data_IF_149530183903
#
_entry.id   IF_149530183903
#
_cell.length_a   1.000
_cell.length_b   1.000
_cell.length_c   1.000
_cell.angle_alpha   90.00
_cell.angle_beta   90.00
_cell.angle_gamma   90.00
#
_symmetry.space_group_name_H-M   'P 1'
#
loop_
_entity.id
_entity.type
_entity.pdbx_description
1 polymer ?
#
# COMPACT_ATOMS: atom_id res chain seq x y z
N UNK A 1 -27.73 27.33 22.07
CA UNK A 1 -26.83 26.10 21.90
C UNK A 1 -27.25 25.04 22.55
N UNK A 2 -26.87 23.72 22.09
CA UNK A 2 -27.20 22.64 22.30
C UNK A 2 -25.78 22.11 23.70
N UNK A 3 -26.40 22.00 24.69
CA UNK A 3 -25.15 21.77 25.80
C UNK A 3 -25.02 20.53 25.48
N UNK A 4 -23.77 19.88 25.71
CA UNK A 4 -23.50 18.50 25.34
C UNK A 4 -22.10 18.11 26.29
N UNK A 5 -21.94 17.07 26.69
CA UNK A 5 -20.90 16.30 27.82
C UNK A 5 -19.85 15.22 26.70
N UNK A 6 -19.00 15.30 26.76
CA UNK A 6 -18.06 14.67 26.34
C UNK A 6 -17.29 13.21 27.73
N UNK A 7 -17.55 11.68 26.99
CA UNK A 7 -17.79 10.45 28.23
C UNK A 7 -16.26 10.54 28.55
N UNK A 8 -16.23 10.36 29.17
CA UNK A 8 -15.06 9.81 30.10
C UNK A 8 -14.94 8.97 30.75
N UNK A 9 -14.07 7.85 30.91
CA UNK A 9 -13.73 6.99 31.67
C UNK A 9 -14.53 6.56 32.71
N UNK A 10 -15.25 5.18 32.71
CA UNK A 10 -15.91 4.92 33.78
C UNK A 10 -17.35 5.75 34.05
N UNK A 11 -17.80 6.78 32.78
CA UNK A 11 -19.13 7.44 32.74
C UNK A 11 -19.96 6.53 33.00
N UNK A 12 -21.34 6.35 33.54
CA UNK A 12 -22.26 5.67 33.36
C UNK A 12 -23.53 6.69 33.00
N UNK A 13 -24.70 5.81 32.57
CA UNK A 13 -25.88 6.83 32.92
C UNK A 13 -26.31 7.42 33.61
N UNK A 14 -26.27 7.50 35.05
CA UNK A 14 -26.52 7.81 36.45
C UNK A 14 -25.41 9.20 36.12
N UNK A 15 -24.08 8.59 36.17
CA UNK A 15 -23.10 9.76 36.55
C UNK A 15 -23.37 11.24 35.41
N UNK A 16 -23.40 11.11 34.21
CA UNK A 16 -23.93 11.75 33.13
C UNK A 16 -25.05 12.43 33.20
N UNK A 17 -26.18 11.86 33.68
CA UNK A 17 -27.00 12.36 34.20
C UNK A 17 -27.20 13.55 35.14
N UNK A 18 -26.62 13.27 36.11
CA UNK A 18 -26.33 14.07 37.31
C UNK A 18 -25.30 15.40 36.81
N UNK A 19 -24.62 14.57 36.06
CA UNK A 19 -23.42 16.27 35.58
C UNK A 19 -23.99 16.94 34.73
N UNK A 20 -25.11 16.81 34.12
CA UNK A 20 -26.09 17.28 33.30
C UNK A 20 -26.77 18.34 33.22
N UNK A 21 -26.76 18.18 34.91
CA UNK A 21 -28.45 18.14 35.72
C UNK A 21 -29.79 17.97 34.85
N UNK A 22 -29.77 16.92 34.08
CA UNK A 22 -31.17 16.76 33.83
C UNK A 22 -31.28 14.80 34.06
N UNK A 23 -32.33 14.90 34.09
CA UNK A 23 -32.70 13.04 34.48
C UNK A 23 -34.00 12.72 33.75
N UNK A 24 -34.29 11.29 33.93
CA UNK A 24 -35.16 10.66 33.65
C UNK A 24 -35.44 11.20 32.03
N UNK A 25 -36.54 11.21 31.94
CA UNK A 25 -37.36 11.41 30.67
C UNK A 25 -36.79 12.81 30.01
N UNK A 26 -35.95 13.46 29.79
CA UNK A 26 -35.72 14.00 29.35
C UNK A 26 -34.03 14.01 28.95
N UNK A 27 -33.30 13.33 29.82
CA UNK A 27 -32.18 12.65 29.25
C UNK A 27 -31.92 11.30 28.30
N UNK A 28 -32.95 10.86 28.38
CA UNK A 28 -33.26 10.18 27.51
C UNK A 28 -33.92 10.29 26.07
N UNK A 29 -34.87 11.53 26.12
CA UNK A 29 -35.54 12.18 24.90
C UNK A 29 -34.32 13.17 23.94
N UNK A 30 -33.45 13.24 24.90
CA UNK A 30 -32.46 14.45 23.90
C UNK A 30 -30.86 13.53 23.50
N UNK A 31 -30.88 11.44 23.85
CA UNK A 31 -30.18 11.06 23.48
C UNK A 31 -30.85 9.69 22.88
N UNK A 32 -31.68 9.74 21.76
CA UNK A 32 -32.61 8.63 21.10
C UNK A 32 -31.71 7.32 20.00
N UNK A 33 -30.49 7.55 20.15
CA UNK A 33 -29.66 6.54 19.97
C UNK A 33 -30.24 5.01 20.46
N UNK A 34 -30.26 4.27 19.99
CA UNK A 34 -30.76 2.76 20.54
C UNK A 34 -29.82 2.22 21.03
N UNK A 35 -29.56 1.81 22.04
CA UNK A 35 -28.23 1.15 22.90
C UNK A 35 -27.34 1.78 22.84
N UNK A 36 -27.40 2.93 23.45
CA UNK A 36 -26.10 4.29 23.42
C UNK A 36 -25.40 3.85 24.63
N UNK A 37 -26.43 3.73 25.96
CA UNK A 37 -26.00 3.52 27.32
C UNK A 37 -25.04 2.15 27.30
N UNK A 38 -25.41 0.85 26.44
CA UNK A 38 -24.28 -0.22 26.30
C UNK A 38 -23.78 -0.18 25.64
N UNK A 39 -23.62 0.60 24.82
CA UNK A 39 -22.41 0.83 24.06
C UNK A 39 -21.61 2.02 24.06
N UNK A 40 -22.19 3.10 25.07
CA UNK A 40 -21.14 4.33 25.48
C UNK A 40 -19.80 3.83 25.78
N UNK A 41 -18.68 4.59 24.95
CA UNK A 41 -17.39 4.77 24.74
C UNK A 41 -16.80 6.06 25.51
N UNK A 42 -15.55 6.02 26.23
CA UNK A 42 -15.10 6.95 26.13
C UNK A 42 -14.46 7.62 24.80
N UNK A 43 -14.47 9.41 24.95
CA UNK A 43 -14.73 9.78 24.09
C UNK A 43 -16.17 10.37 22.97
N UNK A 44 -17.39 9.58 23.26
CA UNK A 44 -18.42 10.07 22.71
C UNK A 44 -18.67 11.15 23.44
N UNK A 45 -20.23 11.16 23.06
CA UNK A 45 -20.71 12.23 23.45
C UNK A 45 -22.16 12.21 23.70
N UNK A 46 -22.75 13.16 24.64
CA UNK A 46 -24.28 12.88 24.90
C UNK A 46 -24.92 14.27 24.87
N UNK A 47 -25.86 14.21 24.86
CA UNK A 47 -26.42 15.26 24.62
C UNK A 47 -27.33 16.37 26.39
N UNK A 48 -26.86 17.28 26.91
CA UNK A 48 -27.62 17.80 28.11
C UNK A 48 -28.81 18.72 27.61
N UNK A 49 -28.92 19.22 27.11
CA UNK A 49 -30.04 19.83 26.48
C UNK A 49 -31.03 19.48 25.20
N UNK A 50 -32.39 19.86 24.73
CA UNK A 50 -32.57 19.76 23.04
C UNK A 50 -31.83 20.18 22.45
N UNK A 51 -31.64 19.45 21.30
CA UNK A 51 -30.77 20.04 19.93
C UNK A 51 -30.77 19.08 18.90
N UNK A 52 -29.95 19.30 18.00
CA UNK A 52 -29.52 18.62 17.02
C UNK A 52 -28.15 17.43 17.60
N UNK A 53 -28.48 16.03 17.49
CA UNK A 53 -27.26 15.43 17.61
C UNK A 53 -25.80 15.69 17.29
N UNK A 54 -24.92 15.53 18.32
CA UNK A 54 -23.52 16.52 17.94
C UNK A 54 -23.03 15.73 17.35
N UNK A 55 -22.43 16.37 15.99
CA UNK A 55 -21.66 15.29 15.17
C UNK A 55 -20.03 16.18 15.53
N UNK A 56 -18.85 15.43 15.71
CA UNK A 56 -17.67 15.77 16.49
C UNK A 56 -17.35 17.02 14.85
N UNK A 57 -16.30 17.51 14.76
CA UNK A 57 -15.78 18.59 13.94
C UNK A 57 -14.87 17.32 13.52
N UNK A 58 -14.82 17.14 11.93
CA UNK A 58 -13.92 15.98 11.41
C UNK A 58 -12.62 16.68 11.56
N UNK A 59 -11.17 15.84 11.38
CA UNK A 59 -10.16 16.14 11.69
C UNK A 59 -9.78 17.34 10.53
N UNK A 60 -9.38 18.52 10.93
CA UNK A 60 -8.96 19.54 10.35
C UNK A 60 -7.68 19.38 9.24
N UNK A 61 -7.31 19.69 8.05
CA UNK A 61 -6.25 19.20 7.17
C UNK A 61 -5.13 20.27 7.66
N UNK A 62 -3.55 19.63 7.80
CA UNK A 62 -2.55 20.63 8.01
C UNK A 62 -2.36 21.58 7.09
N UNK A 63 -1.48 22.85 7.11
CA UNK A 63 -1.77 23.81 6.75
C UNK A 63 -1.68 23.63 5.92
N UNK A 64 -0.24 22.58 5.34
CA UNK A 64 0.03 21.48 3.65
C UNK A 64 -1.13 20.89 3.21
N UNK A 65 -1.53 20.66 3.90
CA UNK A 65 -3.15 20.10 3.07
C UNK A 65 -2.96 18.49 3.31
N UNK A 66 -1.58 18.08 4.07
CA UNK A 66 -1.57 16.85 4.33
C UNK A 66 -2.69 16.71 5.73
N UNK A 67 -3.07 15.42 5.68
CA UNK A 67 -3.64 15.04 6.86
C UNK A 67 -3.35 14.11 7.98
N UNK A 68 -3.75 13.50 8.92
CA UNK A 68 -2.74 13.23 9.70
C UNK A 68 -2.25 11.60 9.68
N UNK A 69 -1.11 11.29 9.67
CA UNK A 69 -0.85 9.72 9.66
C UNK A 69 -0.56 9.57 10.60
N UNK A 70 -0.50 8.22 11.26
CA UNK A 70 -0.27 7.36 11.78
C UNK A 70 0.85 6.49 12.03
N UNK A 71 1.83 5.95 12.49
CA UNK A 71 2.24 5.00 12.27
C UNK A 71 1.92 4.19 12.98
N UNK A 72 1.41 2.51 12.97
CA UNK A 72 0.91 1.29 13.32
C UNK A 72 2.26 1.28 14.54
N UNK A 73 1.69 1.15 15.90
CA UNK A 73 2.51 0.58 16.98
C UNK A 73 1.63 -0.57 17.28
N UNK A 74 2.38 -1.43 18.21
CA UNK A 74 1.81 -2.64 19.08
C UNK A 74 1.11 -2.45 20.00
N UNK A 75 -0.44 -3.11 19.54
CA UNK A 75 -1.47 -2.58 20.18
C UNK A 75 -2.42 -1.96 19.88
N UNK A 76 -1.85 -0.54 18.75
CA UNK A 76 -3.26 -0.52 18.04
C UNK A 76 -4.25 -1.16 17.39
N UNK A 77 -5.78 -0.86 17.32
CA UNK A 77 -6.56 -1.34 16.91
C UNK A 77 -7.84 -0.24 15.89
N UNK A 78 -8.18 -0.56 15.07
CA UNK A 78 -9.05 0.71 14.14
C UNK A 78 -9.70 1.46 14.98
N UNK A 79 -10.33 0.83 15.94
CA UNK A 79 -11.13 1.29 17.08
C UNK A 79 -10.66 2.26 18.09
N UNK A 80 -9.73 1.92 18.22
CA UNK A 80 -8.74 2.51 18.87
C UNK A 80 -8.43 4.27 18.21
N UNK A 81 -8.14 3.86 17.47
CA UNK A 81 -7.56 5.18 16.54
C UNK A 81 -8.72 5.69 16.10
N UNK A 82 -9.81 5.11 15.95
CA UNK A 82 -11.24 5.72 15.33
C UNK A 82 -11.71 6.53 16.18
N UNK A 83 -12.08 6.01 17.82
CA UNK A 83 -11.97 6.43 18.77
C UNK A 83 -11.06 8.29 19.42
N UNK A 84 -10.16 7.97 19.42
CA UNK A 84 -8.71 8.79 19.61
C UNK A 84 -8.49 10.04 18.62
N UNK A 85 -8.85 9.48 17.08
CA UNK A 85 -8.93 11.00 15.96
C UNK A 85 -10.82 11.46 16.05
N UNK A 86 -11.62 11.02 16.74
CA UNK A 86 -13.17 11.23 16.58
C UNK A 86 -13.32 11.02 15.21
N UNK A 87 -13.12 10.01 14.72
CA UNK A 87 -14.03 9.38 13.41
C UNK A 87 -14.21 8.16 13.60
N UNK A 88 -15.44 7.95 12.47
CA UNK A 88 -15.52 6.06 12.05
C UNK A 88 -14.78 5.49 11.60
N UNK A 89 -15.03 3.73 12.06
CA UNK A 89 -13.76 3.08 11.58
C UNK A 89 -14.03 2.91 10.00
N UNK A 90 -15.25 2.87 9.73
CA UNK A 90 -16.05 3.76 8.15
C UNK A 90 -14.82 4.36 7.22
N UNK A 91 -14.96 5.56 7.94
CA UNK A 91 -14.04 6.53 7.63
C UNK A 91 -12.64 6.28 7.43
N UNK A 92 -11.95 5.74 8.50
CA UNK A 92 -10.70 4.83 8.13
C UNK A 92 -10.37 3.98 6.82
N UNK A 93 -11.75 3.10 7.05
CA UNK A 93 -11.44 1.92 5.59
C UNK A 93 -11.84 2.63 4.57
N UNK A 94 -12.36 3.89 4.48
CA UNK A 94 -12.87 4.93 3.21
C UNK A 94 -11.42 5.38 2.70
N UNK A 95 -10.64 6.12 3.78
CA UNK A 95 -9.26 6.76 3.47
C UNK A 95 -8.72 5.86 2.58
N UNK A 96 -8.11 4.92 3.54
CA UNK A 96 -7.22 3.81 3.34
C UNK A 96 -7.28 2.72 1.93
N UNK A 97 -8.53 2.42 1.68
CA UNK A 97 -8.87 1.70 0.80
C UNK A 97 -7.98 1.62 -0.27
N UNK A 98 -7.73 1.31 -1.09
CA UNK A 98 -7.22 0.92 -2.68
C UNK A 98 -6.10 2.45 -2.59
N UNK A 99 -5.48 2.56 -1.45
CA UNK A 99 -4.74 4.21 -1.34
C UNK A 99 -3.38 3.70 -0.36
N UNK A 100 -3.43 3.63 0.81
CA UNK A 100 -2.63 3.37 1.72
C UNK A 100 -1.70 2.04 1.51
N UNK A 101 -0.45 2.87 1.37
CA UNK A 101 1.03 1.34 1.04
C UNK A 101 0.30 0.54 2.16
N UNK A 102 0.45 -0.97 1.90
CA UNK A 102 0.02 -1.96 3.15
C UNK A 102 -1.52 -2.40 3.30
N UNK A 103 -2.18 -1.33 3.31
CA UNK A 103 -3.32 -1.25 3.88
C UNK A 103 -3.99 -3.08 3.56
N UNK A 104 -4.44 -3.57 4.45
CA UNK A 104 -5.54 -4.45 3.83
C UNK A 104 -6.78 -4.41 4.64
N UNK A 105 -7.23 -4.14 6.08
CA UNK A 105 -8.45 -4.02 6.71
C UNK A 105 -8.14 -3.82 8.25
N UNK A 106 -9.06 -3.40 8.77
CA UNK A 106 -8.86 -3.26 10.05
C UNK A 106 -8.96 -4.17 11.28
N UNK A 107 -8.71 -5.52 10.30
CA UNK A 107 -8.31 -6.74 11.42
C UNK A 107 -7.25 -6.90 11.44
N UNK A 108 -6.12 -6.37 10.53
CA UNK A 108 -4.74 -6.84 10.09
C UNK A 108 -3.86 -5.70 9.84
N UNK A 109 -3.61 -4.56 10.66
CA UNK A 109 -2.94 -3.62 10.77
C UNK A 109 -1.37 -4.04 10.38
N UNK A 110 -0.97 -3.26 10.22
CA UNK A 110 0.50 -3.86 9.58
C UNK A 110 1.80 -3.09 10.48
N UNK A 111 2.16 -3.69 11.65
CA UNK A 111 2.87 -2.77 12.44
C UNK A 111 4.16 -2.15 11.40
N UNK A 112 4.50 -0.97 12.22
CA UNK A 112 5.47 -0.02 11.67
C UNK A 112 5.15 0.42 9.95
N UNK A 113 3.87 0.40 9.46
CA UNK A 113 3.40 1.41 8.75
C UNK A 113 2.68 2.04 8.91
N UNK A 114 2.28 3.06 8.08
CA UNK A 114 1.20 4.26 8.04
C UNK A 114 0.26 3.94 7.93
N UNK A 115 -0.66 4.28 8.51
CA UNK A 115 -2.31 4.60 8.32
C UNK A 115 -3.17 5.65 8.11
N UNK A 116 -3.80 6.17 7.30
CA UNK A 116 -4.08 7.55 7.23
C UNK A 116 -5.71 7.96 7.86
N UNK A 117 -5.11 8.83 8.65
CA UNK A 117 -6.34 9.51 9.19
C UNK A 117 -7.40 10.94 8.65
N UNK A 118 -7.40 10.66 7.99
CA UNK A 118 -8.30 11.63 7.22
C UNK A 118 -8.69 11.75 6.31
N UNK A 119 -9.34 12.23 5.03
CA UNK A 119 -9.34 12.28 3.70
C UNK A 119 -8.36 13.16 3.23
N UNK A 120 -7.55 12.93 1.69
CA UNK A 120 -6.59 12.77 0.82
C UNK A 120 -5.87 12.23 0.56
N UNK A 121 -4.46 13.02 0.36
CA UNK A 121 -3.44 12.14 -0.55
C UNK A 121 -2.68 11.26 0.71
N UNK A 122 -2.13 9.56 0.25
CA UNK A 122 -2.14 8.57 1.01
C UNK A 122 -0.79 9.14 1.83
N UNK A 123 -0.47 8.68 3.20
CA UNK A 123 0.89 8.73 3.64
C UNK A 123 1.73 7.91 2.53
N UNK A 124 3.56 8.29 2.50
CA UNK A 124 4.26 7.45 2.32
C UNK A 124 4.64 6.42 2.85
N UNK A 125 4.76 5.24 2.95
CA UNK A 125 5.23 4.40 4.34
C UNK A 125 6.82 4.86 4.51
N UNK A 126 6.98 4.70 5.93
CA UNK A 126 8.35 4.56 6.44
C UNK A 126 9.69 3.74 5.16
N UNK A 127 10.84 4.60 5.12
CA UNK A 127 11.61 4.30 4.57
C UNK A 127 12.21 3.05 5.07
N UNK A 128 12.14 1.64 3.65
CA UNK A 128 13.45 1.09 4.20
C UNK A 128 14.65 0.73 3.75
N UNK A 129 15.41 -0.18 4.50
CA UNK A 129 16.66 -0.14 4.04
C UNK A 129 16.86 -1.02 2.94
N UNK A 130 17.28 -1.07 1.88
CA UNK A 130 17.48 -2.11 0.78
C UNK A 130 16.22 -1.78 0.04
N UNK A 131 15.44 -1.48 -0.05
CA UNK A 131 14.34 -1.18 -1.03
C UNK A 131 15.20 -0.39 -2.08
N UNK A 132 14.56 -1.18 -3.41
CA UNK A 132 14.96 -0.07 -4.61
C UNK A 132 14.05 0.04 -5.48
N UNK A 133 12.74 -0.19 -5.01
CA UNK A 133 11.40 -0.15 -6.18
C UNK A 133 10.23 0.24 -4.95
N UNK A 134 9.32 0.83 -5.84
CA UNK A 134 8.40 1.34 -5.02
C UNK A 134 8.04 2.54 -3.88
N UNK A 135 7.31 2.74 -3.13
CA UNK A 135 7.34 4.11 -2.02
C UNK A 135 8.33 3.58 -0.95
N UNK A 136 8.80 2.75 -0.33
CA UNK A 136 9.48 2.36 0.19
C UNK A 136 10.98 2.37 0.24
N UNK A 137 11.18 2.75 -1.33
CA UNK A 137 12.70 3.78 -1.40
C UNK A 137 13.67 4.69 -0.62
N UNK A 138 14.57 4.75 -0.20
CA UNK A 138 15.16 5.68 1.46
C UNK A 138 14.83 7.19 -0.23
N UNK A 139 14.17 8.31 0.73
CA UNK A 139 14.31 9.55 0.04
C UNK A 139 13.35 9.34 -1.09
N UNK A 140 11.91 8.97 -1.13
CA UNK A 140 11.37 8.90 -2.44
C UNK A 140 10.47 10.28 -1.59
N UNK A 141 10.20 10.58 -2.94
CA UNK A 141 9.13 12.16 -3.01
C UNK A 141 7.72 11.83 -2.80
N UNK A 142 6.66 12.29 -1.88
CA UNK A 142 5.49 12.01 -2.40
C UNK A 142 5.18 13.19 -3.59
N UNK A 143 4.23 12.06 -4.34
CA UNK A 143 3.79 12.31 -5.82
C UNK A 143 2.81 14.66 -5.44
N UNK A 144 2.57 15.29 -6.18
CA UNK A 144 1.95 16.07 -6.28
C UNK A 144 0.56 16.27 -5.93
N UNK A 145 -0.18 15.35 -6.51
CA UNK A 145 -1.60 14.98 -6.63
C UNK A 145 -1.94 13.12 -6.83
N UNK A 146 -2.98 12.90 -7.02
CA UNK A 146 -3.24 11.18 -6.93
C UNK A 146 -3.74 11.02 -8.11
N UNK A 147 -3.15 11.61 -9.72
CA UNK A 147 -2.77 10.85 -10.59
C UNK A 147 -1.91 9.63 -10.71
N UNK A 148 -0.62 9.93 -9.64
CA UNK A 148 0.30 9.12 -9.79
C UNK A 148 -0.04 7.93 -8.49
N UNK A 149 0.10 6.38 -8.89
CA UNK A 149 -0.05 5.30 -8.10
C UNK A 149 1.06 5.58 -6.79
N UNK A 150 1.35 5.42 -5.88
CA UNK A 150 2.30 5.84 -4.66
C UNK A 150 3.13 4.19 -5.45
N UNK A 151 2.32 2.71 -5.84
CA UNK A 151 3.06 2.24 -6.49
C UNK A 151 3.76 1.99 -7.62
N UNK A 152 3.67 3.17 -8.56
CA UNK A 152 4.32 3.14 -9.54
C UNK A 152 5.67 4.18 -9.26
N UNK A 153 5.72 4.48 -8.33
CA UNK A 153 7.48 5.38 -7.87
C UNK A 153 8.52 4.14 -7.47
N UNK A 154 9.58 4.61 -8.13
CA UNK A 154 10.91 4.29 -8.10
C UNK A 154 10.89 2.89 -8.74
N UNK A 155 10.30 2.74 -10.39
CA UNK A 155 10.34 1.24 -11.17
C UNK A 155 11.61 0.84 -11.20
N UNK A 156 11.22 -0.37 -11.27
CA UNK A 156 12.70 -1.36 -11.15
C UNK A 156 13.21 -1.11 -12.71
N UNK A 157 14.81 -1.48 -12.31
CA UNK A 157 15.43 -1.04 -14.56
C UNK A 157 14.74 -2.38 -15.33
N UNK A 158 14.45 -2.37 -16.20
CA UNK A 158 14.07 -3.17 -17.71
C UNK A 158 12.86 -3.59 -17.24
N UNK A 159 11.83 -2.58 -16.61
CA UNK A 159 10.72 -3.15 -16.41
C UNK A 159 10.48 -4.56 -15.58
N UNK A 160 11.47 -4.99 -14.35
CA UNK A 160 11.19 -5.69 -13.65
C UNK A 160 9.99 -5.51 -12.73
N UNK A 161 9.57 -6.95 -12.26
CA UNK A 161 8.28 -6.87 -11.18
C UNK A 161 9.39 -6.05 -10.42
N UNK A 162 8.03 -5.53 -9.50
CA UNK A 162 8.30 -5.19 -7.96
C UNK A 162 7.76 -5.74 -6.87
N UNK A 163 7.98 -6.35 -5.97
CA UNK A 163 7.11 -6.64 -4.95
C UNK A 163 6.90 -5.51 -4.08
N UNK A 164 5.86 -6.19 -2.79
CA UNK A 164 5.15 -5.29 -1.95
C UNK A 164 6.56 -5.11 -0.94
N UNK A 165 7.53 -5.63 -0.59
CA UNK A 165 8.68 -5.06 0.18
C UNK A 165 9.76 -4.55 -0.67
N UNK A 166 9.37 -3.66 -1.89
CA UNK A 166 10.09 -2.46 -2.95
C UNK A 166 11.69 -3.39 -3.09
N UNK A 167 11.05 -4.79 -3.56
CA UNK A 167 12.59 -5.46 -4.12
C UNK A 167 12.22 -5.85 -5.60
N UNK A 168 13.01 -5.99 -6.33
CA UNK A 168 12.68 -5.72 -7.83
C UNK A 168 13.42 -7.48 -8.34
N UNK A 169 12.37 -8.28 -9.19
CA UNK A 169 13.19 -9.40 -9.53
C UNK A 169 11.99 -9.69 -10.66
N UNK A 170 12.63 -11.13 -11.22
CA UNK A 170 11.93 -11.66 -12.49
C UNK A 170 11.09 -12.87 -12.51
N UNK A 171 11.29 -13.58 -10.86
CA UNK A 171 11.07 -14.96 -10.20
C UNK A 171 9.88 -14.47 -9.86
N UNK A 172 8.86 -15.64 -9.76
CA UNK A 172 7.51 -16.01 -9.52
C UNK A 172 7.07 -15.48 -8.04
N UNK A 173 8.33 -15.33 -6.77
CA UNK A 173 8.00 -14.69 -5.90
C UNK A 173 7.97 -13.01 -6.01
N UNK A 174 8.32 -12.29 -6.94
CA UNK A 174 8.68 -11.04 -7.51
C UNK A 174 7.15 -10.29 -8.08
N UNK A 175 7.18 -11.68 -8.85
CA UNK A 175 5.87 -11.06 -10.33
C UNK A 175 4.68 -11.34 -9.84
N UNK A 176 4.35 -12.59 -9.34
CA UNK A 176 3.11 -13.20 -8.62
C UNK A 176 2.42 -11.95 -7.60
N UNK A 177 0.85 -11.45 -8.66
CA UNK A 177 -0.09 -11.22 -7.43
C UNK A 177 -0.54 -11.77 -6.55
N UNK A 178 -0.54 -12.00 -5.15
CA UNK A 178 -0.99 -12.29 -4.04
C UNK A 178 -1.92 -10.83 -3.17
N UNK A 179 -2.46 -9.88 -4.14
CA UNK A 179 -3.00 -9.09 -3.44
C UNK A 179 -4.46 -9.58 -3.39
N UNK A 180 -5.32 -8.68 -2.01
CA UNK A 180 -6.84 -8.84 -2.43
C UNK A 180 -7.33 -8.09 -3.30
N UNK A 181 -8.73 -8.26 -3.81
CA UNK A 181 -9.40 -7.78 -5.23
C UNK A 181 -9.73 -6.33 -5.35
N UNK A 182 -9.62 -6.00 -3.69
CA UNK A 182 -9.63 -4.67 -3.52
C UNK A 182 -9.10 -3.90 -2.22
N UNK A 183 -7.71 -4.34 -2.53
CA UNK A 183 -6.25 -4.23 -1.55
C UNK A 183 -5.72 -3.05 -1.82
N UNK A 184 -5.44 -2.52 -0.65
CA UNK A 184 -4.45 -1.07 -1.22
C UNK A 184 -3.36 -1.42 -2.18
N UNK A 185 -2.65 -0.57 -2.64
CA UNK A 185 -1.23 -0.60 -2.98
C UNK A 185 -0.09 -1.76 -2.24
N UNK A 186 0.41 -2.60 -2.42
CA UNK A 186 1.67 -3.36 -1.67
C UNK A 186 0.83 -4.55 -0.17
N UNK A 187 -0.48 -4.44 -0.49
CA UNK A 187 -0.82 -5.53 0.23
C UNK A 187 -1.35 -6.73 -0.12
N UNK A 188 -0.98 -7.86 0.79
CA UNK A 188 -1.03 -9.35 0.82
C UNK A 188 -2.28 -9.76 0.98
N UNK A 189 -2.52 -11.07 0.73
CA UNK A 189 -3.69 -11.97 1.00
C UNK A 189 -2.87 -12.71 2.22
N UNK A 190 -3.73 -13.24 3.09
CA UNK A 190 -3.02 -13.70 4.31
C UNK A 190 -2.14 -15.54 3.65
N UNK A 191 -1.48 -15.99 4.85
CA UNK A 191 -0.64 -17.09 4.22
C UNK A 191 0.53 -16.54 3.05
N UNK A 192 0.16 -15.37 2.19
CA UNK A 192 1.42 -15.51 1.72
C UNK A 192 2.67 -14.40 2.25
N UNK A 193 3.73 -14.62 1.26
CA UNK A 193 4.85 -14.03 2.15
C UNK A 193 4.74 -12.22 1.26
N UNK A 194 4.58 -12.29 0.33
CA UNK A 194 4.44 -10.85 -0.76
C UNK A 194 3.70 -10.96 -1.91
N UNK A 195 3.27 -10.01 -2.19
CA UNK A 195 2.59 -9.86 -3.32
C UNK A 195 3.65 -8.67 -4.66
N UNK A 196 3.19 -9.25 -5.74
CA UNK A 196 4.06 -7.97 -6.81
C UNK A 196 2.49 -6.93 -6.71
N UNK A 197 3.25 -5.35 -7.08
CA UNK A 197 2.60 -4.37 -7.23
C UNK A 197 3.22 -3.64 -8.66
N UNK A 198 3.80 -3.91 -8.45
CA UNK A 198 3.88 -2.90 -10.65
C UNK A 198 5.04 -4.00 -11.58
N UNK A 199 4.58 -3.58 -12.53
CA UNK A 199 5.12 -4.56 -13.35
C UNK A 199 4.76 -6.27 -13.41
N UNK A 200 3.73 -6.29 -12.66
CA UNK A 200 3.32 -7.88 -12.63
C UNK A 200 3.39 -8.88 -13.21
N UNK A 201 3.63 -10.22 -13.08
CA UNK A 201 3.15 -11.58 -14.18
C UNK A 201 4.24 -11.88 -14.92
N UNK A 202 4.67 -12.94 -15.41
CA UNK A 202 5.69 -13.48 -16.35
C UNK A 202 4.91 -13.57 -17.72
N UNK A 203 3.72 -13.64 -18.16
CA UNK A 203 3.39 -13.30 -19.45
C UNK A 203 4.03 -12.80 -20.51
N UNK A 204 4.66 -13.47 -21.66
CA UNK A 204 4.67 -12.43 -23.00
C UNK A 204 3.72 -11.96 -23.41
N UNK A 205 3.62 -10.63 -23.28
CA UNK A 205 2.93 -9.67 -24.63
C UNK A 205 3.39 -8.97 -25.20
N UNK A 206 2.56 -9.76 -26.05
CA UNK A 206 2.97 -8.33 -27.65
C UNK A 206 1.85 -7.35 -27.40
N UNK A 207 2.88 -6.33 -27.63
CA UNK A 207 2.94 -5.02 -27.23
C UNK A 207 3.01 -4.03 -28.01
N UNK A 208 3.00 -4.92 -29.29
CA UNK A 208 2.79 -4.25 -30.81
C UNK A 208 2.59 -4.94 -32.20
N UNK A 209 2.53 -4.36 -33.25
CA UNK A 209 2.72 -5.41 -34.48
C UNK A 209 3.71 -6.03 -34.71
N UNK A 210 4.05 -7.38 -35.27
CA UNK A 210 5.31 -8.15 -35.55
C UNK A 210 5.54 -6.57 -36.43
N UNK A 211 7.67 -6.82 -36.12
CA UNK A 211 8.62 -6.12 -37.08
C UNK A 211 7.82 -6.27 -38.55
N UNK A 212 8.04 -5.26 -39.66
CA UNK A 212 7.91 -5.47 -40.67
C UNK A 212 9.21 -6.54 -41.35
N UNK A 213 10.30 -6.36 -40.69
CA UNK A 213 11.12 -7.15 -41.40
C UNK A 213 11.72 -7.77 -40.07
N UNK A 214 11.69 -9.71 -40.52
CA UNK A 214 12.36 -10.28 -39.35
C UNK A 214 13.98 -10.16 -39.03
N UNK A 215 14.94 -10.81 -38.08
CA UNK A 215 16.27 -11.10 -38.27
C UNK A 215 16.38 -12.10 -37.79
N UNK A 216 17.20 -12.87 -38.45
CA UNK A 216 17.73 -14.47 -38.06
C UNK A 216 19.03 -14.33 -36.94
N UNK A 217 19.15 -14.39 -35.78
CA UNK A 217 20.04 -14.15 -34.74
C UNK A 217 20.76 -15.53 -34.75
N UNK A 218 21.91 -15.49 -34.99
CA UNK A 218 22.99 -17.09 -34.59
C UNK A 218 24.03 -16.52 -33.51
N UNK A 219 24.15 -17.56 -32.37
CA UNK A 219 25.03 -17.32 -31.41
C UNK A 219 26.21 -17.97 -31.47
N UNK A 220 27.50 -17.68 -31.81
CA UNK A 220 28.75 -18.63 -31.77
C UNK A 220 29.14 -18.57 -30.64
N UNK A 221 29.45 -19.90 -30.34
CA UNK A 221 30.29 -20.95 -29.56
C UNK A 221 31.36 -19.94 -29.53
N UNK A 222 32.24 -19.69 -29.20
CA UNK A 222 33.49 -19.22 -28.89
C UNK A 222 34.16 -20.04 -27.84
N UNK A 223 33.89 -20.38 -26.99
CA UNK A 223 34.55 -21.52 -26.12
C UNK A 223 34.37 -23.20 -26.62
N UNK A 224 33.93 -22.63 -28.13
CA UNK A 224 34.15 -23.91 -28.95
C UNK A 224 36.32 -23.78 -29.48
N UNK A 225 36.60 -23.08 -29.09
CA UNK A 225 38.14 -23.79 -29.18
C UNK A 225 38.97 -24.43 -28.19
N UNK A 226 38.35 -25.04 -26.92
CA UNK A 226 38.59 -25.83 -26.33
C UNK A 226 38.54 -27.12 -26.54
N UNK A 227 37.83 -27.33 -27.40
CA UNK A 227 37.30 -28.61 -27.73
C UNK A 227 38.24 -29.73 -28.23
N UNK A 228 38.86 -30.71 -28.63
CA UNK A 228 39.82 -31.38 -29.12
C UNK A 228 39.36 -31.17 -30.56
N UNK A 229 38.18 -31.20 -31.35
CA UNK A 229 37.65 -31.29 -32.65
C UNK A 229 36.43 -30.44 -33.21
N UNK A 230 36.07 -30.35 -34.29
CA UNK A 230 35.08 -29.31 -34.41
C UNK A 230 35.48 -27.72 -34.36
N UNK A 231 36.37 -27.17 -34.25
CA UNK A 231 36.52 -25.79 -34.07
C UNK A 231 36.31 -25.00 -35.29
N UNK A 232 35.39 -24.70 -35.37
CA UNK A 232 34.65 -23.41 -36.26
C UNK A 232 35.39 -22.16 -36.32
N UNK A 233 35.95 -21.58 -36.96
CA UNK A 233 37.00 -20.11 -36.80
C UNK A 233 35.29 -19.44 -37.00
N UNK A 234 35.21 -18.01 -36.46
CA UNK A 234 34.00 -17.00 -36.64
C UNK A 234 34.20 -16.88 -37.75
N UNK A 235 34.93 -16.45 -38.39
CA UNK A 235 35.46 -16.01 -40.07
C UNK A 235 34.57 -16.74 -40.83
N UNK A 236 34.39 -18.31 -40.70
CA UNK A 236 33.66 -18.82 -41.41
C UNK A 236 32.31 -19.49 -40.58
N UNK A 237 31.84 -18.63 -39.73
CA UNK A 237 30.70 -18.77 -39.67
C UNK A 237 29.34 -17.86 -40.24
N UNK A 238 28.38 -18.68 -40.84
CA UNK A 238 27.64 -17.79 -41.44
C UNK A 238 27.64 -17.05 -43.15
N UNK A 239 28.54 -18.29 -43.42
CA UNK A 239 28.89 -17.95 -44.60
C UNK A 239 27.80 -18.36 -46.04
N UNK A 240 26.63 -18.83 -45.64
CA UNK A 240 25.59 -19.12 -46.52
C UNK A 240 24.60 -17.65 -45.85
N UNK A 241 24.91 -16.91 -45.09
CA UNK A 241 24.02 -15.91 -44.62
C UNK A 241 22.89 -16.15 -44.49
N UNK A 242 22.90 -17.28 -43.39
CA UNK A 242 21.42 -17.71 -42.95
C UNK A 242 21.01 -17.15 -41.70
N UNK A 243 22.25 -16.22 -41.33
CA UNK A 243 21.63 -15.12 -39.98
C UNK A 243 21.87 -13.97 -40.41
N UNK A 244 20.70 -12.97 -40.09
CA UNK A 244 21.12 -11.86 -40.13
C UNK A 244 22.19 -10.95 -39.06
N UNK A 245 22.25 -11.61 -38.08
CA UNK A 245 23.38 -11.20 -37.13
C UNK A 245 24.22 -12.36 -36.30
N UNK A 246 24.93 -12.49 -36.05
CA UNK A 246 26.31 -13.09 -35.08
C UNK A 246 26.36 -12.59 -34.11
N UNK A 247 26.10 -13.47 -32.74
CA UNK A 247 26.47 -12.88 -31.42
C UNK A 247 27.46 -13.61 -31.16
N UNK A 248 28.70 -13.13 -30.25
CA UNK A 248 29.51 -14.40 -29.39
C UNK A 248 28.67 -14.31 -28.14
N UNK A 249 29.09 -15.98 -28.31
CA UNK A 249 28.05 -16.89 -27.52
C UNK A 249 28.88 -17.44 -26.35
N UNK A 250 29.34 -18.11 -25.06
CA UNK A 250 28.48 -16.33 -24.20
C UNK A 250 29.49 -16.50 -23.47
N UNK A 251 29.49 -14.93 -22.97
CA UNK A 251 30.29 -14.18 -22.45
C UNK A 251 30.64 -15.08 -20.70
N UNK A 252 31.93 -15.44 -19.83
CA UNK A 252 32.09 -15.63 -19.22
C UNK A 252 32.23 -13.94 -18.20
N UNK A 253 31.17 -13.86 -16.67
CA UNK A 253 31.83 -13.22 -16.27
C UNK A 253 32.47 -13.94 -15.03
N UNK A 254 33.53 -13.16 -14.76
CA UNK A 254 34.94 -13.84 -13.57
C UNK A 254 34.25 -13.06 -12.58
N UNK A 255 33.51 -13.26 -11.40
CA UNK A 255 33.52 -12.68 -10.11
C UNK A 255 34.81 -12.02 -9.53
N UNK A 256 35.89 -12.66 -9.77
CA UNK A 256 37.04 -12.20 -8.70
C UNK A 256 37.92 -11.27 -9.37
N UNK A 257 37.53 -10.70 -10.63
CA UNK A 257 38.09 -9.08 -11.29
C UNK A 257 37.17 -8.15 -11.44
#
# INVERSE_FOLDING_TARGET
MTKKWNVQDRDTYTTLSVRCGIRGANFTKYNTKKDLYSNLKEGDYICCSAGDPYTPPKPKANADSSYKSHLINNGDTCAGLAAKNKVTISDLSKWNNKKTWGWTDCDNLLLGYNIYIGPGLPPLPPPQKGATCGPTVPSTTRPKDSSTSIADLNPCPLKACCSNWGLCGVFPGHCKVNAPANGAPGSKKKGFQNTCVSNCGTDIKQNSDPPKIFSRIGYYAAFGRDRDCLRLKAKNANTDGSYTYIHWAFASIDPKT
#
